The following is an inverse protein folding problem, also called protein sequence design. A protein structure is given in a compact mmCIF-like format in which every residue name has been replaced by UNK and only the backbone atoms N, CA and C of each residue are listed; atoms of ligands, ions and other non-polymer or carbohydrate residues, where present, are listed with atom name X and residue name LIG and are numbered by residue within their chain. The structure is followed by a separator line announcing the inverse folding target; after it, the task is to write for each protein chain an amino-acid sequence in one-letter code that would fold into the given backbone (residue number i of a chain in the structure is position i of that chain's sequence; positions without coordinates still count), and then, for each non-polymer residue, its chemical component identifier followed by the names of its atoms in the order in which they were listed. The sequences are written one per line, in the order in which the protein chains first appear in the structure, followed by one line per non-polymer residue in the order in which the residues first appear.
data_IF_624313866812
#
_entry.id   IF_624313866812
#
_cell.length_a   1.000
_cell.length_b   1.000
_cell.length_c   1.000
_cell.angle_alpha   90.00
_cell.angle_beta   90.00
_cell.angle_gamma   90.00
#
_symmetry.space_group_name_H-M   'P 1'
#
loop_
_entity.id
_entity.type
_entity.pdbx_description
1 polymer ?
#
# COMPACT_ATOMS: atom_id res chain seq x y z
N UNK A 1 -15.66 -15.07 61.80
CA UNK A 1 -15.25 -16.20 62.39
C UNK A 1 -14.54 -16.85 60.51
N UNK A 2 -13.33 -15.99 60.33
CA UNK A 2 -12.68 -17.34 59.53
C UNK A 2 -11.96 -19.18 60.20
N UNK A 3 -11.78 -19.88 58.88
CA UNK A 3 -10.16 -19.89 59.69
C UNK A 3 -9.73 -20.40 58.08
N UNK A 4 -8.41 -20.13 58.22
CA UNK A 4 -7.30 -20.48 57.04
C UNK A 4 -6.30 -21.44 57.73
N UNK A 5 -6.26 -22.45 57.14
CA UNK A 5 -4.82 -23.40 57.05
C UNK A 5 -4.01 -23.51 56.46
N UNK A 6 -2.31 -24.03 55.88
CA UNK A 6 -1.38 -23.82 56.96
C UNK A 6 -0.41 -23.87 56.29
N UNK A 7 1.00 -23.47 56.32
CA UNK A 7 1.79 -24.53 55.50
C UNK A 7 2.86 -25.05 56.12
N UNK A 8 2.81 -25.71 55.68
CA UNK A 8 4.26 -27.43 56.35
C UNK A 8 5.68 -27.43 55.22
N UNK A 9 6.68 -26.56 56.09
CA UNK A 9 7.54 -26.75 56.21
C UNK A 9 8.10 -28.00 56.67
N UNK A 10 9.32 -28.57 56.34
CA UNK A 10 10.32 -29.43 56.50
C UNK A 10 11.56 -29.72 56.57
N UNK A 11 12.88 -29.16 57.26
CA UNK A 11 14.28 -29.44 57.11
C UNK A 11 14.14 -30.50 57.48
N UNK A 12 15.15 -31.22 57.19
CA UNK A 12 16.88 -31.17 57.17
C UNK A 12 17.84 -32.07 56.77
N UNK A 13 18.74 -32.13 56.46
CA UNK A 13 20.08 -32.62 56.78
C UNK A 13 20.98 -31.83 55.90
N UNK A 14 22.23 -31.59 56.91
CA UNK A 14 24.03 -31.50 56.97
C UNK A 14 24.58 -32.55 56.30
N UNK A 15 25.33 -32.21 55.69
CA UNK A 15 27.15 -32.87 55.98
C UNK A 15 28.25 -32.20 54.88
N UNK A 16 28.94 -31.36 55.92
CA UNK A 16 29.53 -30.73 54.83
C UNK A 16 31.07 -32.02 54.28
N UNK A 17 31.76 -30.95 53.31
CA UNK A 17 33.11 -31.39 53.25
C UNK A 17 33.58 -30.64 52.32
N UNK A 18 34.55 -30.13 52.43
CA UNK A 18 35.40 -29.11 51.73
C UNK A 18 36.33 -30.04 50.88
N UNK A 19 36.53 -28.97 49.06
CA UNK A 19 37.11 -29.04 48.32
C UNK A 19 36.88 -27.75 47.66
N UNK A 20 38.80 -27.52 47.48
CA UNK A 20 39.14 -25.84 47.11
C UNK A 20 39.63 -26.46 45.12
N UNK A 21 38.98 -25.45 44.74
CA UNK A 21 39.70 -25.29 43.25
C UNK A 21 39.58 -24.00 43.00
N UNK A 22 40.62 -23.54 41.87
CA UNK A 22 40.40 -21.97 41.63
C UNK A 22 39.46 -21.67 40.64
N UNK A 23 39.13 -19.84 40.60
CA UNK A 23 38.82 -18.88 39.84
C UNK A 23 38.89 -19.29 37.74
N UNK A 24 38.25 -19.40 37.11
CA UNK A 24 38.51 -19.28 35.69
C UNK A 24 39.35 -18.34 35.07
N UNK A 25 39.75 -18.34 34.47
CA UNK A 25 40.77 -17.38 33.89
C UNK A 25 40.05 -16.71 32.56
N UNK A 26 39.94 -14.82 32.60
CA UNK A 26 39.98 -14.40 31.59
C UNK A 26 40.79 -14.09 30.77
N UNK A 27 40.25 -13.47 29.52
CA UNK A 27 40.81 -13.43 28.21
C UNK A 27 41.04 -14.95 27.48
N UNK A 28 40.38 -14.02 26.06
CA UNK A 28 40.40 -13.24 24.97
C UNK A 28 39.52 -13.58 23.71
N UNK A 29 38.33 -12.24 23.56
CA UNK A 29 37.70 -12.30 22.41
C UNK A 29 38.21 -12.02 21.12
N UNK A 30 38.79 -13.04 20.41
CA UNK A 30 39.29 -12.57 18.51
C UNK A 30 38.08 -12.66 17.86
N UNK A 31 38.23 -10.74 17.09
CA UNK A 31 37.11 -10.68 16.52
C UNK A 31 37.77 -11.53 15.16
N UNK A 32 36.69 -12.45 14.52
CA UNK A 32 36.84 -13.42 13.33
C UNK A 32 36.18 -12.41 12.10
N UNK A 33 37.29 -11.38 11.54
CA UNK A 33 36.96 -10.68 10.56
C UNK A 33 36.57 -11.70 9.33
N UNK A 34 35.49 -11.65 9.07
CA UNK A 34 34.35 -11.70 7.58
C UNK A 34 34.97 -10.62 6.83
N UNK A 35 35.89 -11.73 6.15
CA UNK A 35 36.35 -10.97 4.49
C UNK A 35 35.03 -11.02 3.55
N UNK A 36 35.06 -9.85 3.22
CA UNK A 36 33.70 -9.72 2.44
C UNK A 36 34.34 -10.61 1.14
N UNK A 37 32.82 -11.61 1.25
CA UNK A 37 33.08 -12.30 -0.26
C UNK A 37 33.64 -12.00 -1.73
N UNK A 38 34.62 -12.19 -2.14
CA UNK A 38 34.92 -11.25 -3.62
C UNK A 38 34.58 -11.78 -4.32
N UNK A 39 33.38 -12.92 -4.60
CA UNK A 39 32.30 -13.27 -5.20
C UNK A 39 31.78 -12.41 -6.05
N UNK A 40 31.12 -11.46 -4.88
CA UNK A 40 30.31 -10.64 -5.07
C UNK A 40 30.48 -9.29 -5.89
N UNK A 41 32.11 -9.35 -6.49
CA UNK A 41 32.06 -8.00 -7.39
C UNK A 41 31.81 -8.64 -8.65
N UNK A 42 31.66 -9.68 -9.05
CA UNK A 42 32.25 -10.32 -10.91
C UNK A 42 31.20 -9.75 -11.23
N UNK A 43 29.85 -8.79 -10.90
CA UNK A 43 29.18 -8.30 -12.02
C UNK A 43 29.21 -6.87 -12.00
N UNK A 44 30.21 -6.10 -11.38
CA UNK A 44 30.43 -4.62 -11.05
C UNK A 44 30.89 -4.14 -12.40
N UNK A 45 32.11 -4.94 -12.97
CA UNK A 45 32.42 -5.20 -14.26
C UNK A 45 31.63 -4.79 -15.58
N UNK A 46 30.63 -5.48 -15.57
CA UNK A 46 29.12 -5.84 -16.34
C UNK A 46 28.29 -4.65 -16.18
N UNK A 47 28.23 -4.06 -14.74
CA UNK A 47 27.37 -2.81 -14.96
C UNK A 47 28.17 -1.11 -15.34
N UNK A 48 29.45 -1.39 -14.56
CA UNK A 48 30.57 -0.24 -15.61
C UNK A 48 30.19 -0.11 -16.99
N UNK A 49 30.57 -1.40 -17.28
CA UNK A 49 30.46 -1.58 -19.08
C UNK A 49 28.93 -1.09 -19.47
N UNK A 50 27.79 -1.63 -18.92
CA UNK A 50 26.53 -1.16 -18.92
C UNK A 50 26.01 0.28 -18.59
N UNK A 51 26.89 0.46 -18.43
CA UNK A 51 27.01 2.52 -17.72
C UNK A 51 27.70 3.70 -18.86
N UNK A 52 28.83 2.78 -19.83
CA UNK A 52 29.58 3.30 -20.18
C UNK A 52 28.86 2.90 -21.53
N UNK A 53 28.02 2.30 -21.56
CA UNK A 53 26.97 2.32 -23.38
C UNK A 53 26.24 3.40 -23.35
N UNK A 54 25.60 3.90 -22.07
CA UNK A 54 24.58 4.37 -21.80
C UNK A 54 25.25 6.36 -21.49
N UNK A 55 26.31 6.51 -21.06
CA UNK A 55 26.65 7.88 -21.89
C UNK A 55 27.03 8.38 -23.02
N UNK A 56 26.78 7.77 -24.28
CA UNK A 56 27.29 8.23 -25.27
C UNK A 56 25.93 8.78 -26.13
N UNK A 57 25.29 10.44 -25.15
CA UNK A 57 24.78 11.54 -25.97
C UNK A 57 25.52 12.50 -25.80
N UNK A 58 25.80 12.66 -26.79
CA UNK A 58 26.53 14.20 -27.09
C UNK A 58 25.82 15.36 -26.95
N UNK A 59 25.68 15.85 -25.98
CA UNK A 59 24.61 17.17 -25.55
C UNK A 59 25.35 18.49 -26.17
N UNK A 60 24.60 19.01 -27.64
CA UNK A 60 24.93 20.43 -28.06
C UNK A 60 23.84 20.93 -27.28
N UNK A 61 24.66 21.69 -26.46
CA UNK A 61 23.96 22.35 -25.57
C UNK A 61 24.18 23.80 -27.15
N UNK A 62 23.17 23.86 -27.88
CA UNK A 62 22.56 25.16 -28.81
C UNK A 62 21.33 25.62 -28.01
N UNK A 63 21.73 27.04 -27.31
CA UNK A 63 20.37 26.79 -26.88
C UNK A 63 20.01 28.35 -27.91
N UNK A 64 18.87 27.37 -28.39
CA UNK A 64 18.28 28.34 -29.30
C UNK A 64 17.21 29.76 -28.33
N UNK A 65 17.55 30.56 -28.36
CA UNK A 65 16.50 31.54 -27.65
C UNK A 65 15.32 31.27 -28.84
N UNK A 66 13.77 31.14 -28.23
CA UNK A 66 12.64 31.13 -28.47
C UNK A 66 12.44 32.48 -29.36
N UNK A 67 12.60 32.57 -30.37
CA UNK A 67 12.10 33.56 -31.64
C UNK A 67 10.59 33.41 -31.15
N UNK A 68 9.79 34.32 -31.16
CA UNK A 68 8.73 34.64 -30.68
C UNK A 68 7.38 33.59 -31.79
N UNK A 69 6.92 33.00 -30.99
CA UNK A 69 5.73 32.28 -31.49
C UNK A 69 5.10 32.18 -29.87
N UNK A 70 4.04 32.87 -29.71
CA UNK A 70 3.56 32.66 -28.26
C UNK A 70 2.87 31.19 -27.71
N UNK A 71 3.44 30.28 -27.06
CA UNK A 71 3.07 29.36 -26.28
C UNK A 71 1.58 29.69 -26.02
N UNK A 72 0.56 29.79 -27.27
CA UNK A 72 -0.94 29.85 -26.84
C UNK A 72 -1.19 28.54 -26.16
N UNK A 73 -1.35 28.76 -24.79
CA UNK A 73 -1.92 27.27 -24.37
C UNK A 73 -3.08 26.83 -25.30
N UNK A 74 -3.14 25.78 -25.64
CA UNK A 74 -4.32 25.19 -26.04
C UNK A 74 -5.56 25.34 -25.32
N UNK A 75 -6.72 26.49 -26.09
CA UNK A 75 -7.99 26.18 -24.78
C UNK A 75 -8.69 25.10 -24.26
N UNK A 76 -8.73 24.37 -23.21
CA UNK A 76 -9.81 23.35 -22.72
C UNK A 76 -10.73 23.16 -23.97
N UNK A 77 -10.17 21.53 -23.98
CA UNK A 77 -11.34 21.01 -24.56
C UNK A 77 -12.68 21.04 -23.80
N UNK A 78 -14.09 21.71 -24.37
CA UNK A 78 -14.99 22.24 -23.40
C UNK A 78 -16.19 20.83 -23.16
N UNK A 79 -15.27 19.44 -23.75
CA UNK A 79 -15.60 18.03 -23.68
C UNK A 79 -14.90 17.20 -22.12
N UNK A 80 -14.32 17.60 -22.00
CA UNK A 80 -13.44 17.39 -20.56
C UNK A 80 -13.66 17.94 -19.00
N UNK A 81 -13.36 17.13 -18.38
CA UNK A 81 -13.50 17.41 -16.68
C UNK A 81 -12.38 17.85 -16.35
N UNK A 82 -12.18 18.90 -16.17
CA UNK A 82 -10.71 19.44 -16.20
C UNK A 82 -10.44 19.94 -14.10
N UNK A 83 -11.79 19.30 -13.43
CA UNK A 83 -12.25 19.06 -12.15
C UNK A 83 -12.77 17.94 -11.79
N UNK A 84 -11.75 16.53 -11.60
CA UNK A 84 -12.77 15.55 -11.37
C UNK A 84 -12.90 15.38 -10.11
N UNK A 85 -13.67 14.11 -9.78
CA UNK A 85 -14.09 14.12 -8.27
C UNK A 85 -14.18 12.58 -8.33
N UNK A 86 -12.88 12.34 -7.56
CA UNK A 86 -12.70 10.62 -6.70
C UNK A 86 -12.79 10.23 -5.78
N UNK A 87 -14.07 8.97 -5.75
CA UNK A 87 -14.33 8.12 -4.96
C UNK A 87 -13.24 7.24 -4.26
N UNK A 88 -12.77 7.80 -2.64
CA UNK A 88 -12.06 6.79 -1.83
C UNK A 88 -12.58 5.26 -1.16
N UNK A 89 -12.77 4.46 -1.78
CA UNK A 89 -13.31 3.69 -1.02
C UNK A 89 -12.46 3.27 0.59
N UNK A 90 -13.19 3.36 1.58
CA UNK A 90 -12.60 3.41 3.04
C UNK A 90 -12.17 2.11 3.42
N UNK A 91 -11.45 1.94 4.15
CA UNK A 91 -10.74 0.07 4.55
C UNK A 91 -11.89 0.08 6.30
N UNK A 92 -12.41 -1.31 6.48
CA UNK A 92 -12.60 -2.02 7.69
C UNK A 92 -11.57 -1.44 9.17
N UNK A 93 -11.75 -1.19 10.56
CA UNK A 93 -10.80 -0.67 11.18
C UNK A 93 -10.45 1.18 11.62
N UNK A 94 -9.41 1.17 12.21
CA UNK A 94 -8.86 2.44 12.44
C UNK A 94 -7.74 2.78 11.62
N UNK A 95 -6.97 1.75 11.00
CA UNK A 95 -5.76 2.22 10.21
C UNK A 95 -4.96 1.81 11.57
N UNK A 96 -4.97 1.20 12.70
CA UNK A 96 -3.72 1.37 13.50
C UNK A 96 -4.16 0.12 14.25
N UNK A 97 -4.93 -0.91 13.86
CA UNK A 97 -4.93 -2.42 14.82
C UNK A 97 -5.54 -2.03 15.79
N UNK A 98 -6.52 -1.37 16.00
CA UNK A 98 -7.39 -0.77 17.15
C UNK A 98 -6.98 0.03 17.82
N UNK A 99 -5.73 0.53 18.32
CA UNK A 99 -5.11 1.53 18.84
C UNK A 99 -5.56 2.66 19.23
N UNK A 100 -6.31 3.29 18.13
CA UNK A 100 -7.27 4.89 18.11
C UNK A 100 -8.08 4.55 18.24
N UNK A 101 -8.94 3.11 17.84
CA UNK A 101 -10.60 2.87 18.06
C UNK A 101 -10.61 1.49 17.33
N UNK A 102 -11.31 0.63 18.46
CA UNK A 102 -11.54 -0.60 18.35
C UNK A 102 -13.32 -0.86 17.77
N UNK A 103 -13.95 0.08 17.70
CA UNK A 103 -15.57 -0.27 17.29
C UNK A 103 -15.23 -1.47 16.11
N UNK A 104 -16.45 -1.95 15.81
CA UNK A 104 -16.35 -2.91 14.83
C UNK A 104 -17.12 -1.84 13.72
N UNK A 105 -17.67 -0.93 13.94
CA UNK A 105 -18.30 -0.04 12.57
C UNK A 105 -16.69 1.28 12.32
N UNK A 106 -15.61 0.57 12.96
CA UNK A 106 -14.45 1.43 12.33
C UNK A 106 -14.50 1.88 10.89
N UNK A 107 -14.03 3.10 10.46
CA UNK A 107 -13.23 2.70 8.89
C UNK A 107 -12.14 3.94 8.81
N UNK A 108 -11.15 3.68 7.89
CA UNK A 108 -10.27 4.41 8.00
C UNK A 108 -9.90 4.80 6.07
N UNK A 109 -9.51 5.77 5.85
CA UNK A 109 -8.37 6.50 4.57
C UNK A 109 -7.33 6.74 5.01
N UNK A 110 -6.58 6.41 4.05
CA UNK A 110 -5.14 6.77 4.51
C UNK A 110 -4.60 8.03 3.78
N UNK A 111 -4.24 8.71 4.44
CA UNK A 111 -3.86 10.48 4.25
C UNK A 111 -3.00 10.10 2.93
N UNK A 112 -2.28 9.60 2.88
CA UNK A 112 -1.51 9.11 1.47
C UNK A 112 -2.24 8.99 0.40
N UNK A 113 -3.79 8.38 -0.22
CA UNK A 113 -4.45 7.55 -0.63
C UNK A 113 -5.23 9.52 -1.44
N UNK A 114 -5.28 10.11 -0.50
CA UNK A 114 -6.23 11.09 -0.38
C UNK A 114 -5.19 12.60 -1.26
N UNK A 115 -3.59 12.46 -0.41
CA UNK A 115 -3.13 12.81 -0.90
C UNK A 115 -2.58 12.74 -2.46
N UNK A 116 -2.05 11.38 -2.49
CA UNK A 116 -1.82 10.91 -4.25
C UNK A 116 -3.13 11.17 -5.51
N UNK A 117 -4.57 11.26 -4.77
CA UNK A 117 -5.03 11.86 -5.92
C UNK A 117 -5.14 13.38 -5.79
N UNK A 118 -5.05 14.00 -4.73
CA UNK A 118 -5.45 15.75 -4.61
C UNK A 118 -4.17 16.41 -5.30
N UNK A 119 -3.15 15.66 -5.45
CA UNK A 119 -1.61 15.90 -6.47
C UNK A 119 -1.40 15.42 -7.72
N UNK A 120 -2.77 14.71 -8.18
CA UNK A 120 -3.23 14.35 -9.78
C UNK A 120 -4.39 15.87 -10.05
N UNK A 121 -4.37 16.61 -9.20
CA UNK A 121 -5.48 17.44 -9.61
C UNK A 121 -7.13 17.36 -9.31
N UNK A 122 -7.25 16.25 -8.69
CA UNK A 122 -8.40 15.96 -8.67
C UNK A 122 -9.25 16.27 -7.14
N UNK A 123 -10.64 16.28 -6.60
CA UNK A 123 -11.38 16.66 -5.75
C UNK A 123 -11.58 15.17 -4.68
N UNK A 124 -11.45 14.88 -3.22
CA UNK A 124 -11.92 13.46 -2.88
C UNK A 124 -13.68 13.43 -2.56
N UNK A 125 -14.07 12.38 -2.63
CA UNK A 125 -15.20 11.97 -1.22
C UNK A 125 -14.82 10.42 -1.27
N UNK A 126 -14.96 10.31 0.36
CA UNK A 126 -15.26 9.41 1.05
C UNK A 126 -16.19 8.44 0.66
N UNK A 127 -16.10 7.12 0.31
CA UNK A 127 -17.28 6.03 -0.36
C UNK A 127 -16.77 5.23 1.13
N UNK A 128 -17.82 5.71 1.81
CA UNK A 128 -17.92 4.79 3.33
C UNK A 128 -18.47 3.15 3.41
N UNK A 129 -17.36 2.36 3.56
CA UNK A 129 -17.87 0.84 3.31
C UNK A 129 -18.87 0.24 3.69
N UNK A 130 -18.86 0.90 5.06
CA UNK A 130 -20.62 0.36 5.72
C UNK A 130 -21.80 1.16 5.32
N UNK A 131 -21.92 2.34 4.83
CA UNK A 131 -23.08 3.02 4.71
C UNK A 131 -24.15 2.22 4.18
N UNK A 132 -25.38 2.62 3.83
CA UNK A 132 -26.35 1.39 2.90
C UNK A 132 -25.74 1.95 1.64
N UNK A 133 -26.39 0.51 1.10
CA UNK A 133 -25.89 0.64 -0.25
C UNK A 133 -26.46 2.17 -1.31
N UNK A 134 -27.48 2.04 -1.37
CA UNK A 134 -28.33 3.18 -1.72
C UNK A 134 -27.55 4.92 -1.89
N UNK A 135 -26.83 4.97 -0.19
CA UNK A 135 -26.21 6.02 -0.25
C UNK A 135 -24.91 5.96 -1.03
N UNK A 136 -24.25 4.44 -1.09
CA UNK A 136 -23.21 4.46 -1.39
C UNK A 136 -23.30 4.82 -3.34
N UNK A 137 -24.21 4.08 -3.88
CA UNK A 137 -24.27 4.76 -5.08
C UNK A 137 -24.56 5.79 -5.22
N UNK A 138 -25.36 6.69 -4.50
CA UNK A 138 -26.11 8.00 -5.02
C UNK A 138 -24.22 8.33 -4.73
N UNK A 139 -23.37 8.30 -3.81
CA UNK A 139 -21.97 9.48 -4.00
C UNK A 139 -21.09 8.40 -4.87
N UNK A 140 -21.42 7.31 -5.52
CA UNK A 140 -20.53 6.97 -6.87
C UNK A 140 -21.06 7.31 -8.15
N UNK A 141 -22.44 7.61 -7.82
CA UNK A 141 -22.61 8.78 -9.31
C UNK A 141 -22.54 9.92 -9.22
N UNK A 142 -21.93 10.70 -7.97
CA UNK A 142 -21.64 11.93 -7.95
C UNK A 142 -19.94 11.94 -8.56
N UNK A 143 -19.35 10.89 -8.47
CA UNK A 143 -17.98 10.77 -8.48
C UNK A 143 -17.38 10.67 -10.05
N UNK A 144 -16.11 11.38 -10.70
CA UNK A 144 -15.69 10.63 -12.36
C UNK A 144 -15.12 9.26 -12.08
N UNK A 145 -14.93 8.96 -10.88
CA UNK A 145 -13.97 7.37 -10.71
C UNK A 145 -13.91 6.86 -9.58
N UNK A 146 -13.23 5.82 -9.15
CA UNK A 146 -13.44 5.27 -8.03
C UNK A 146 -11.74 4.64 -7.35
N UNK A 147 -11.65 4.57 -6.83
CA UNK A 147 -9.71 4.39 -6.36
C UNK A 147 -10.26 3.56 -4.65
N UNK A 148 -9.88 2.25 -5.41
CA UNK A 148 -9.92 0.70 -3.66
C UNK A 148 -8.38 0.70 -3.26
N UNK A 149 -9.02 1.23 -1.68
CA UNK A 149 -7.75 1.26 -0.90
C UNK A 149 -7.54 -0.50 -0.54
N UNK A 150 -6.05 -0.63 -0.28
CA UNK A 150 -6.01 -1.66 0.23
C UNK A 150 -5.69 -1.81 1.29
N UNK A 151 -5.31 -3.15 2.11
CA UNK A 151 -5.47 -3.46 3.65
C UNK A 151 -5.68 -5.15 3.65
N UNK A 152 -5.93 -5.15 4.92
CA UNK A 152 -6.02 -6.71 5.33
C UNK A 152 -7.09 -7.83 5.79
N UNK A 153 -8.32 -7.04 4.89
CA UNK A 153 -9.83 -7.11 4.65
C UNK A 153 -9.57 -8.05 3.36
N UNK A 154 -9.79 -9.45 3.83
CA UNK A 154 -10.10 -10.19 2.57
C UNK A 154 -11.66 -10.59 2.66
N UNK A 155 -12.13 -10.91 3.20
CA UNK A 155 -13.58 -11.23 3.34
C UNK A 155 -14.62 -10.43 3.65
N UNK A 156 -15.98 -10.66 3.87
CA UNK A 156 -17.29 -9.88 4.56
C UNK A 156 -17.66 -8.57 3.97
N UNK A 157 -18.52 -7.53 4.47
CA UNK A 157 -18.71 -6.74 4.12
C UNK A 157 -18.23 -5.71 3.08
N UNK A 158 -16.94 -5.79 3.70
CA UNK A 158 -16.12 -4.74 2.54
C UNK A 158 -15.64 -5.21 1.02
N UNK A 159 -15.29 -6.64 1.09
CA UNK A 159 -15.62 -7.47 -0.44
C UNK A 159 -17.24 -7.20 -0.87
N UNK A 160 -17.81 -8.15 -0.20
CA UNK A 160 -19.59 -7.56 -0.87
C UNK A 160 -19.37 -6.19 -1.67
N UNK A 161 -19.13 -4.82 -0.96
CA UNK A 161 -19.04 -3.74 -1.34
C UNK A 161 -18.19 -3.28 -2.52
N UNK A 162 -17.20 -3.82 -2.54
CA UNK A 162 -16.32 -3.85 -3.80
C UNK A 162 -16.27 -3.97 -4.73
N UNK A 163 -17.18 -5.46 -4.22
CA UNK A 163 -17.53 -6.38 -5.48
C UNK A 163 -18.99 -5.82 -6.44
N UNK A 164 -19.37 -5.22 -5.74
CA UNK A 164 -20.70 -4.09 -5.41
C UNK A 164 -20.23 -2.85 -6.58
N UNK A 165 -19.60 -2.59 -6.49
CA UNK A 165 -18.96 -1.25 -6.83
C UNK A 165 -18.68 -1.73 -8.47
N UNK A 166 -17.98 -2.11 -8.42
CA UNK A 166 -16.97 -3.22 -9.21
C UNK A 166 -17.73 -3.37 -10.03
N UNK A 167 -19.42 -4.21 -10.13
CA UNK A 167 -20.02 -4.70 -11.25
C UNK A 167 -20.92 -3.28 -11.44
N UNK A 168 -21.18 -2.08 -10.72
CA UNK A 168 -22.00 -1.25 -11.23
C UNK A 168 -20.66 -0.30 -12.10
N UNK A 169 -19.15 -0.44 -12.16
CA UNK A 169 -18.64 0.21 -13.00
C UNK A 169 -18.55 -0.09 -14.24
N UNK A 170 -18.43 -2.02 -14.07
CA UNK A 170 -18.64 -2.44 -15.29
C UNK A 170 -20.15 -2.09 -16.45
N UNK A 171 -21.09 -1.95 -15.36
CA UNK A 171 -22.57 -1.59 -16.58
C UNK A 171 -21.87 -0.54 -16.80
N UNK A 172 -21.63 0.59 -16.30
CA UNK A 172 -21.41 1.85 -16.86
C UNK A 172 -20.46 2.19 -18.16
N UNK A 173 -19.30 1.66 -18.01
CA UNK A 173 -18.31 1.48 -19.04
C UNK A 173 -19.65 0.64 -20.50
N UNK A 174 -20.02 -0.43 -19.73
CA UNK A 174 -20.61 -1.10 -20.96
C UNK A 174 -21.68 -0.44 -21.92
N UNK A 175 -22.51 0.17 -20.71
CA UNK A 175 -23.42 2.23 -21.77
C UNK A 175 -22.66 2.67 -22.51
N UNK A 176 -21.08 2.56 -22.04
CA UNK A 176 -20.37 3.86 -23.08
C UNK A 176 -20.12 5.05 -22.60
N UNK A 177 -20.67 4.78 -20.69
CA UNK A 177 -20.24 5.99 -19.68
C UNK A 177 -18.67 6.02 -19.17
N UNK A 178 -17.89 5.70 -19.38
CA UNK A 178 -16.35 5.99 -19.35
C UNK A 178 -16.01 6.19 -17.78
N UNK A 179 -16.13 5.09 -16.99
CA UNK A 179 -16.06 5.05 -15.52
C UNK A 179 -14.47 4.36 -15.02
N UNK A 180 -13.54 5.55 -14.86
CA UNK A 180 -12.22 4.71 -14.24
C UNK A 180 -11.67 4.10 -12.72
N UNK A 181 -11.64 3.05 -12.91
CA UNK A 181 -11.49 2.52 -11.29
C UNK A 181 -9.85 2.30 -11.54
N UNK A 182 -9.14 2.76 -9.97
CA UNK A 182 -8.03 2.30 -9.73
C UNK A 182 -8.17 1.42 -8.54
N UNK A 183 -7.36 0.60 -8.61
CA UNK A 183 -7.06 -0.80 -7.43
C UNK A 183 -5.59 -0.73 -7.23
N UNK A 184 -5.49 -0.31 -5.78
CA UNK A 184 -3.89 -0.46 -4.75
C UNK A 184 -3.67 -1.25 -4.20
N UNK A 185 -2.50 -1.54 -4.22
CA UNK A 185 -1.81 -3.20 -2.79
C UNK A 185 -2.74 -4.28 -2.89
N UNK A 186 -3.59 -4.39 -1.67
CA UNK A 186 -4.08 -5.97 -1.59
C UNK A 186 -5.07 -6.57 -2.65
N UNK A 187 -5.97 -4.97 -3.13
CA UNK A 187 -7.19 -5.29 -4.14
C UNK A 187 -6.82 -5.74 -5.58
N UNK A 188 -5.40 -5.55 -5.68
CA UNK A 188 -4.52 -5.90 -7.31
C UNK A 188 -5.05 -7.90 -6.69
N UNK A 189 -4.39 -8.22 -6.10
CA UNK A 189 -4.68 -9.74 -5.53
C UNK A 189 -6.45 -10.17 -6.06
N UNK A 190 -6.85 -9.31 -4.89
CA UNK A 190 -8.57 -9.73 -4.87
C UNK A 190 -9.04 -9.75 -6.57
N UNK A 191 -8.62 -8.30 -7.16
CA UNK A 191 -9.04 -8.20 -8.59
C UNK A 191 -8.82 -9.30 -9.04
N UNK A 192 -7.25 -9.71 -9.45
CA UNK A 192 -6.93 -11.29 -9.77
C UNK A 192 -7.72 -12.61 -9.67
N UNK A 193 -8.26 -12.55 -8.54
CA UNK A 193 -9.44 -13.79 -8.27
C UNK A 193 -10.21 -13.52 -8.48
N UNK A 194 -11.35 -12.37 -8.81
CA UNK A 194 -12.32 -11.98 -9.46
C UNK A 194 -12.22 -12.77 -10.97
N UNK A 195 -11.37 -12.01 -11.12
CA UNK A 195 -10.88 -11.84 -13.05
C UNK A 195 -10.10 -13.39 -13.61
N UNK A 196 -9.64 -13.89 -12.34
CA UNK A 196 -9.28 -15.13 -12.61
C UNK A 196 -10.59 -16.50 -13.53
N UNK A 197 -11.42 -15.91 -12.93
CA UNK A 197 -12.75 -16.96 -13.27
C UNK A 197 -13.48 -16.62 -14.16
N UNK A 198 -13.44 -15.19 -14.96
CA UNK A 198 -13.58 -14.49 -16.17
C UNK A 198 -12.58 -13.67 -16.70
N UNK A 199 -11.89 -14.28 -18.02
CA UNK A 199 -11.30 -13.18 -18.91
C UNK A 199 -11.35 -12.09 -18.81
N UNK A 200 -10.15 -11.30 -18.53
CA UNK A 200 -9.88 -9.93 -19.44
C UNK A 200 -8.66 -9.57 -18.94
N UNK A 201 -7.24 -9.73 -19.50
CA UNK A 201 -6.14 -8.96 -19.18
C UNK A 201 -6.24 -7.17 -19.69
N UNK A 202 -7.62 -6.62 -20.11
CA UNK A 202 -7.87 -5.05 -20.61
C UNK A 202 -7.92 -4.15 -19.67
N UNK A 203 -7.94 -4.27 -18.61
CA UNK A 203 -8.30 -3.10 -17.86
C UNK A 203 -7.14 -2.02 -17.28
N UNK A 204 -6.25 -2.59 -17.33
CA UNK A 204 -5.06 -1.78 -16.41
C UNK A 204 -4.76 -0.79 -17.11
N UNK A 205 -4.63 -0.88 -18.88
CA UNK A 205 -4.09 0.15 -19.69
C UNK A 205 -4.91 1.27 -20.84
N UNK A 206 -5.99 1.10 -20.69
CA UNK A 206 -7.12 1.96 -21.42
C UNK A 206 -7.26 3.11 -20.66
N UNK A 207 -5.87 4.10 -20.54
CA UNK A 207 -5.77 5.34 -20.61
C UNK A 207 -5.27 5.47 -21.67
N UNK A 208 -6.12 6.18 -22.77
CA UNK A 208 -5.05 6.53 -24.12
C UNK A 208 -4.40 8.00 -23.66
N UNK A 209 -2.75 7.98 -23.82
CA UNK A 209 -1.93 8.74 -23.46
C UNK A 209 -2.57 9.76 -24.40
#
# INVERSE_FOLDING_TARGET
MSPRPSLSSSSTNLTDSQSISSPPPSTSSSPSSSSPDMWNYLWVPFLVALSKELTSVKAESTILLPTESSPSCPAPDPKLNYRPVIGIVSHPGDGASGRLNNATNASYIAASYVKFVESAGARVIPLIYNEPRDVLYKKLDMVNGVLFTGGWAKSGLYFEVIEAIFKKVLKKNDAGDHFPLLAICLVMQLFSLIVGSDHISLFFFNLPL
#
